data_IF_814960146144
#
_entry.id   IF_814960146144
#
_cell.length_a   1.000
_cell.length_b   1.000
_cell.length_c   1.000
_cell.angle_alpha   90.00
_cell.angle_beta   90.00
_cell.angle_gamma   90.00
#
_symmetry.space_group_name_H-M   'P 1'
#
loop_
_entity.id
_entity.type
_entity.pdbx_description
1 polymer ?
#
# COMPACT_ATOMS: atom_id res chain seq x y z
N UNK A 1 40.44 -17.26 -2.95
CA UNK A 1 40.06 -16.47 -2.15
C UNK A 1 40.53 -17.17 -0.66
N UNK A 2 41.67 -16.11 0.05
CA UNK A 2 42.24 -16.73 1.51
C UNK A 2 41.13 -16.99 2.78
N UNK A 3 40.82 -17.62 3.26
CA UNK A 3 39.84 -18.01 4.44
C UNK A 3 39.36 -16.48 5.26
N UNK A 4 40.59 -15.99 5.78
CA UNK A 4 40.83 -14.52 6.36
C UNK A 4 39.99 -13.37 5.68
N UNK A 5 40.08 -13.64 4.43
CA UNK A 5 38.83 -12.47 3.18
C UNK A 5 37.36 -13.25 3.61
N UNK A 6 37.21 -14.19 3.34
CA UNK A 6 35.66 -15.08 3.43
C UNK A 6 35.07 -14.39 4.74
N UNK A 7 35.81 -14.65 5.90
CA UNK A 7 35.57 -14.31 7.27
C UNK A 7 34.98 -12.80 7.62
N UNK A 8 35.98 -12.16 6.75
CA UNK A 8 36.09 -10.30 7.25
C UNK A 8 34.45 -9.84 6.75
N UNK A 9 34.24 -10.27 5.42
CA UNK A 9 33.13 -10.28 4.55
C UNK A 9 31.97 -10.58 5.19
N UNK A 10 32.24 -11.78 5.35
CA UNK A 10 30.96 -12.55 6.62
C UNK A 10 30.91 -11.73 7.61
N UNK A 11 31.56 -11.66 8.58
CA UNK A 11 31.17 -10.52 9.62
C UNK A 11 30.22 -9.38 8.99
N UNK A 12 30.86 -8.22 8.14
CA UNK A 12 30.31 -7.39 7.96
C UNK A 12 28.91 -7.48 7.48
N UNK A 13 28.62 -8.61 6.85
CA UNK A 13 27.44 -8.93 6.51
C UNK A 13 26.08 -9.77 7.90
N UNK A 14 26.95 -9.68 8.60
CA UNK A 14 26.50 -10.06 10.10
C UNK A 14 26.01 -8.81 10.93
N UNK A 15 26.90 -7.40 10.75
CA UNK A 15 26.83 -6.40 11.17
C UNK A 15 25.91 -5.28 10.54
N UNK A 16 25.79 -5.99 9.10
CA UNK A 16 24.75 -5.29 8.80
C UNK A 16 22.97 -5.59 8.95
N UNK A 17 22.88 -7.20 9.04
CA UNK A 17 21.78 -7.78 9.89
C UNK A 17 21.32 -7.40 10.73
N UNK A 18 22.41 -7.02 11.75
CA UNK A 18 22.37 -6.78 13.15
C UNK A 18 21.75 -5.25 12.76
N UNK A 19 22.40 -4.59 12.34
CA UNK A 19 22.18 -3.58 12.53
C UNK A 19 20.29 -2.82 11.56
N UNK A 20 20.33 -4.01 11.09
CA UNK A 20 18.43 -4.15 10.28
C UNK A 20 17.70 -4.51 11.31
N UNK A 21 18.26 -5.03 12.66
CA UNK A 21 17.32 -5.58 13.56
C UNK A 21 17.07 -4.77 14.84
N UNK A 22 18.51 -3.73 15.02
CA UNK A 22 18.25 -2.33 15.76
C UNK A 22 17.36 -1.83 15.10
N UNK A 23 17.47 -1.04 14.15
CA UNK A 23 16.60 -0.40 13.19
C UNK A 23 15.25 -0.47 13.20
N UNK A 24 14.83 -1.66 12.79
CA UNK A 24 13.63 -2.73 12.90
C UNK A 24 12.91 -2.52 14.40
N UNK A 25 13.65 -2.69 15.58
CA UNK A 25 12.81 -2.78 16.69
C UNK A 25 12.84 -1.14 17.20
N UNK A 26 13.88 -0.63 16.84
CA UNK A 26 13.39 1.35 17.11
C UNK A 26 12.02 1.61 15.70
N UNK A 27 12.03 1.35 14.92
CA UNK A 27 10.87 1.93 14.20
C UNK A 27 9.80 1.23 14.34
N UNK A 28 9.20 -0.54 15.00
CA UNK A 28 8.44 -1.00 15.00
C UNK A 28 7.73 -0.15 16.55
N UNK A 29 8.65 -0.03 17.66
CA UNK A 29 8.19 1.04 18.88
C UNK A 29 7.75 2.53 18.02
N UNK A 30 8.77 2.98 17.39
CA UNK A 30 8.14 4.59 17.30
C UNK A 30 6.60 4.41 16.54
N UNK A 31 6.80 3.61 15.75
CA UNK A 31 5.37 3.38 15.09
C UNK A 31 4.20 3.23 15.88
N UNK A 32 4.15 2.00 17.01
CA UNK A 32 3.81 1.77 18.01
C UNK A 32 3.12 2.72 18.82
N UNK A 33 4.03 3.45 19.02
CA UNK A 33 3.85 4.68 20.04
C UNK A 33 3.79 6.32 19.60
N UNK A 34 3.76 6.64 18.39
CA UNK A 34 3.21 7.63 17.46
C UNK A 34 1.92 7.03 17.20
N UNK A 35 1.39 5.85 16.30
CA UNK A 35 0.31 5.65 16.34
C UNK A 35 -1.16 5.86 17.25
N UNK A 36 -0.51 5.38 18.46
CA UNK A 36 -1.25 5.26 19.68
C UNK A 36 -1.69 6.68 20.33
N UNK A 37 -0.32 7.92 19.69
CA UNK A 37 -0.91 9.07 20.45
C UNK A 37 -1.66 9.70 19.23
N UNK A 38 -1.75 9.53 17.99
CA UNK A 38 -2.68 10.48 17.33
C UNK A 38 -3.96 9.77 17.56
N UNK A 39 -4.42 9.12 18.18
CA UNK A 39 -5.31 8.40 17.94
C UNK A 39 -5.99 7.32 17.22
N UNK A 40 -4.99 6.81 16.55
CA UNK A 40 -5.49 6.17 14.97
C UNK A 40 -5.72 4.79 15.19
N UNK A 41 -5.74 4.18 16.51
CA UNK A 41 -5.94 3.02 16.99
C UNK A 41 -7.66 3.12 16.76
N UNK A 42 -8.01 4.25 17.89
CA UNK A 42 -9.37 4.31 17.94
C UNK A 42 -9.79 4.86 16.70
N UNK A 43 -9.30 5.64 15.82
CA UNK A 43 -10.16 5.43 14.02
C UNK A 43 -10.46 4.47 13.82
N UNK A 44 -9.21 3.44 13.56
CA UNK A 44 -9.23 2.41 13.46
C UNK A 44 -10.44 1.20 13.81
N UNK A 45 -10.49 1.54 15.17
CA UNK A 45 -11.52 0.82 15.73
C UNK A 45 -13.36 0.77 14.96
N UNK A 46 -13.47 2.38 14.25
CA UNK A 46 -14.69 1.92 13.33
C UNK A 46 -14.70 1.69 12.18
N UNK A 47 -13.54 1.01 11.48
CA UNK A 47 -13.26 0.01 10.44
C UNK A 47 -14.07 -1.05 10.40
N UNK A 48 -14.34 -2.31 9.95
CA UNK A 48 -14.48 -3.67 9.86
C UNK A 48 -13.24 -4.57 10.12
N UNK A 49 -12.24 -3.91 9.64
CA UNK A 49 -10.89 -4.67 9.63
C UNK A 49 -10.26 -4.46 10.23
N UNK A 50 -10.25 -2.99 11.24
CA UNK A 50 -9.96 -2.70 13.00
C UNK A 50 -10.56 -3.75 13.26
N UNK A 51 -11.78 -3.64 13.90
CA UNK A 51 -12.39 -4.71 14.54
C UNK A 51 -11.59 -5.94 14.71
N UNK A 52 -11.55 -6.89 13.76
CA UNK A 52 -10.94 -8.38 13.50
C UNK A 52 -9.79 -7.94 13.53
N UNK A 53 -8.74 -7.16 13.31
CA UNK A 53 -7.36 -6.89 14.14
C UNK A 53 -7.53 -6.78 15.59
N UNK A 54 -8.38 -6.06 15.80
CA UNK A 54 -8.04 -5.72 17.30
C UNK A 54 -8.62 -7.32 18.40
N UNK A 55 -9.34 -8.07 17.54
CA UNK A 55 -10.05 -9.16 18.50
C UNK A 55 -8.60 -10.30 17.88
N UNK A 56 -7.55 -10.30 17.44
CA UNK A 56 -6.64 -10.94 17.56
C UNK A 56 -5.54 -10.54 18.45
N UNK A 57 -6.33 -9.73 19.62
CA UNK A 57 -5.23 -9.09 20.42
C UNK A 57 -4.40 -8.06 20.10
N UNK A 58 -4.02 -7.70 19.12
CA UNK A 58 -3.07 -6.04 18.53
C UNK A 58 -3.46 -5.19 18.08
N UNK A 59 -3.35 -4.06 18.63
CA UNK A 59 -3.10 -2.78 18.40
C UNK A 59 -3.03 -2.54 17.16
N UNK A 60 -3.82 -1.79 16.33
CA UNK A 60 -3.28 -0.94 15.22
C UNK A 60 -1.93 -0.67 15.02
N UNK A 61 -1.44 0.31 15.44
CA UNK A 61 -0.49 0.78 15.78
C UNK A 61 0.87 -0.52 16.28
N UNK A 62 0.26 -1.03 17.01
CA UNK A 62 1.54 -2.22 17.35
C UNK A 62 1.27 -2.90 15.71
N UNK A 63 0.24 -3.67 14.96
CA UNK A 63 0.36 -4.23 13.61
C UNK A 63 1.48 -3.54 12.69
N UNK A 64 0.34 -1.93 12.37
CA UNK A 64 1.68 -1.43 11.57
C UNK A 64 3.27 -1.69 11.65
N UNK A 65 3.37 -1.42 12.48
CA UNK A 65 4.99 -1.60 13.55
C UNK A 65 5.49 -2.60 13.46
N UNK A 66 4.82 -3.79 13.56
CA UNK A 66 5.34 -5.27 13.26
C UNK A 66 5.73 -5.61 11.85
N UNK A 67 4.55 -4.78 10.86
CA UNK A 67 4.12 -5.28 9.58
C UNK A 67 5.75 -4.11 9.23
N UNK A 68 6.02 -3.03 9.04
CA UNK A 68 7.15 -2.29 9.22
C UNK A 68 8.53 -2.68 9.57
N UNK A 69 8.33 -3.50 11.03
CA UNK A 69 9.75 -4.44 11.31
C UNK A 69 10.37 -5.29 10.72
N UNK A 70 9.11 -6.42 10.04
CA UNK A 70 9.83 -7.27 9.71
C UNK A 70 9.76 -6.88 7.83
N UNK A 71 9.28 -5.63 7.32
CA UNK A 71 9.92 -5.23 5.81
C UNK A 71 11.11 -4.82 6.53
N UNK A 72 11.85 -3.94 7.35
CA UNK A 72 13.26 -3.54 7.59
C UNK A 72 14.08 -4.71 7.96
N UNK A 73 13.23 -5.72 8.19
CA UNK A 73 14.26 -7.34 9.14
C UNK A 73 14.65 -7.83 7.36
N UNK A 74 13.73 -8.04 7.13
CA UNK A 74 13.89 -8.68 5.54
C UNK A 74 14.56 -7.92 4.47
N UNK A 75 14.32 -6.46 4.49
CA UNK A 75 15.16 -6.03 3.55
C UNK A 75 16.83 -5.76 3.99
N UNK A 76 16.96 -5.95 5.50
CA UNK A 76 18.24 -5.79 5.56
C UNK A 76 19.23 -7.60 5.30
N UNK A 77 18.36 -8.19 5.65
CA UNK A 77 18.62 -9.48 5.62
C UNK A 77 19.50 -9.82 4.49
N UNK A 78 18.31 -9.16 3.27
CA UNK A 78 18.44 -9.39 1.91
C UNK A 78 19.80 -8.50 1.67
N UNK A 79 20.20 -7.71 1.97
CA UNK A 79 21.28 -6.70 1.59
C UNK A 79 22.84 -7.23 2.13
N UNK A 80 22.32 -7.55 3.26
CA UNK A 80 23.24 -8.56 3.71
C UNK A 80 23.69 -9.79 3.21
N UNK A 81 23.00 -10.55 2.71
CA UNK A 81 23.08 -11.48 1.62
C UNK A 81 23.55 -10.59 -0.03
N UNK A 82 22.99 -9.77 -0.17
CA UNK A 82 23.75 -9.37 -1.48
C UNK A 82 25.00 -8.50 -1.69
N UNK A 83 25.03 -7.91 -0.27
CA UNK A 83 26.59 -7.33 -0.42
C UNK A 83 27.82 -8.79 -0.02
N UNK A 84 27.45 -9.88 0.63
CA UNK A 84 28.26 -11.22 0.53
C UNK A 84 28.07 -11.76 -0.77
N UNK A 85 27.33 -11.71 -1.56
CA UNK A 85 27.42 -12.22 -2.93
C UNK A 85 28.33 -11.36 -3.95
N UNK A 86 28.33 -10.23 -3.81
CA UNK A 86 29.51 -9.01 -4.19
C UNK A 86 30.65 -9.47 -4.21
N UNK A 87 31.27 -9.49 -2.47
CA UNK A 87 31.95 -9.54 -1.94
C UNK A 87 32.80 -11.20 -2.35
N UNK A 88 31.93 -12.09 -2.68
CA UNK A 88 32.26 -13.39 -3.08
C UNK A 88 32.24 -13.59 -4.63
N UNK A 89 32.33 -12.43 -5.65
CA UNK A 89 32.60 -12.42 -6.94
C UNK A 89 31.26 -12.87 -7.67
N UNK A 90 30.37 -13.05 -7.22
CA UNK A 90 28.86 -13.22 -7.57
C UNK A 90 27.85 -12.08 -7.86
N UNK A 91 28.18 -11.44 -8.84
CA UNK A 91 26.96 -9.82 -8.55
C UNK A 91 26.03 -10.25 -9.46
N UNK A 92 25.64 -11.35 -10.24
CA UNK A 92 24.33 -11.25 -10.95
C UNK A 92 23.44 -12.17 -9.54
N UNK A 93 23.91 -12.82 -8.11
CA UNK A 93 23.24 -13.59 -7.06
C UNK A 93 22.97 -11.65 -6.17
N UNK A 94 24.05 -10.99 -6.16
CA UNK A 94 23.51 -9.89 -5.70
C UNK A 94 22.89 -8.92 -6.15
N UNK A 95 22.94 -8.59 -7.34
CA UNK A 95 21.58 -7.77 -8.20
C UNK A 95 20.38 -8.34 -8.33
N UNK A 96 20.30 -9.76 -8.47
CA UNK A 96 19.02 -10.69 -8.16
C UNK A 96 18.21 -10.26 -6.63
N UNK A 97 18.93 -10.22 -5.66
CA UNK A 97 18.75 -10.04 -4.06
C UNK A 97 18.42 -8.53 -4.19
N UNK A 98 19.02 -7.64 -4.50
CA UNK A 98 18.43 -6.41 -5.12
C UNK A 98 17.06 -5.74 -5.53
N UNK A 99 17.12 -6.85 -6.82
CA UNK A 99 15.73 -6.69 -7.52
C UNK A 99 14.97 -7.25 -6.34
N UNK A 100 15.18 -8.41 -6.12
CA UNK A 100 14.02 -8.90 -4.96
C UNK A 100 13.67 -7.63 -3.89
N UNK A 101 14.34 -6.89 -3.32
CA UNK A 101 14.26 -5.94 -2.55
C UNK A 101 13.14 -4.54 -3.20
N UNK A 102 13.90 -4.38 -4.08
CA UNK A 102 13.35 -3.32 -4.89
C UNK A 102 11.74 -3.45 -5.28
N UNK A 103 11.62 -4.37 -6.36
CA UNK A 103 10.35 -5.14 -6.77
C UNK A 103 9.21 -5.48 -5.46
N UNK A 104 9.89 -6.70 -4.51
CA UNK A 104 9.02 -6.94 -3.18
C UNK A 104 8.98 -5.95 -2.23
N UNK A 105 9.79 -5.49 -1.65
CA UNK A 105 9.90 -4.74 -0.71
C UNK A 105 9.79 -3.80 -0.28
N UNK A 106 9.83 -2.70 -1.56
CA UNK A 106 9.53 -1.21 -1.60
C UNK A 106 8.45 -1.47 -2.71
N UNK A 107 8.13 -2.19 -3.22
CA UNK A 107 6.66 -2.18 -4.20
C UNK A 107 5.23 -2.31 -3.05
N UNK A 108 5.52 -3.45 -1.93
CA UNK A 108 4.99 -3.68 -0.97
C UNK A 108 4.42 -2.21 -0.51
N UNK A 109 5.23 -1.14 0.17
CA UNK A 109 5.40 0.01 0.59
C UNK A 109 4.53 0.82 -0.21
N UNK A 110 4.81 0.82 -1.50
CA UNK A 110 4.47 1.66 -2.59
C UNK A 110 2.82 1.44 -2.31
N UNK A 111 2.45 0.34 -3.05
CA UNK A 111 0.83 -0.36 -2.66
C UNK A 111 -0.10 -0.04 -1.53
N UNK A 112 1.17 -0.18 -0.37
CA UNK A 112 0.15 0.25 1.16
C UNK A 112 -0.53 1.97 1.05
N UNK A 113 0.58 2.88 0.88
CA UNK A 113 0.75 4.25 1.05
C UNK A 113 -0.31 4.39 -0.59
N UNK A 114 -0.38 3.95 -1.49
CA UNK A 114 -1.41 4.09 -2.77
C UNK A 114 -2.80 3.94 -1.91
N UNK A 115 -3.03 2.87 -1.66
CA UNK A 115 -3.93 2.19 -1.21
C UNK A 115 -5.23 3.01 -0.12
N UNK A 116 -3.64 3.55 0.72
CA UNK A 116 -4.78 4.58 1.95
C UNK A 116 -5.06 5.66 1.57
N UNK A 117 -4.23 6.44 0.11
CA UNK A 117 -4.20 7.77 -0.10
C UNK A 117 -5.69 7.55 -1.29
N UNK A 118 -5.41 6.48 -2.13
CA UNK A 118 -6.07 6.33 -2.78
C UNK A 118 -7.73 5.99 -2.10
N UNK A 119 -7.91 4.96 -1.33
CA UNK A 119 -9.06 5.07 -0.24
C UNK A 119 -9.71 6.37 0.19
N UNK A 120 -8.79 7.20 0.95
CA UNK A 120 -9.50 8.49 1.09
C UNK A 120 -9.79 9.65 0.36
N UNK A 121 -8.82 9.58 -1.08
CA UNK A 121 -9.20 10.78 -2.38
C UNK A 121 -10.73 10.03 -2.58
N UNK A 122 -10.86 8.95 -2.82
CA UNK A 122 -12.29 8.14 -3.39
C UNK A 122 -13.74 8.85 -2.26
N UNK A 123 -13.05 8.29 -0.99
CA UNK A 123 -13.81 9.10 -0.17
C UNK A 123 -14.50 10.22 -0.28
N UNK A 124 -13.43 11.03 -0.89
CA UNK A 124 -13.69 13.14 -0.65
C UNK A 124 -14.37 13.18 -1.75
N UNK A 125 -13.82 12.57 -2.86
CA UNK A 125 -14.52 12.37 -4.24
C UNK A 125 -16.12 12.16 -4.14
N UNK A 126 -16.35 11.01 -3.74
CA UNK A 126 -17.97 10.37 -3.95
C UNK A 126 -18.75 11.63 -3.10
N UNK A 127 -17.84 11.83 -2.15
CA UNK A 127 -18.87 13.20 -0.76
C UNK A 127 -19.01 13.97 -1.28
N UNK A 128 -18.19 14.58 -2.42
CA UNK A 128 -17.91 16.04 -2.88
C UNK A 128 -19.16 15.93 -4.02
N UNK A 129 -19.05 15.06 -5.04
CA UNK A 129 -20.19 15.29 -5.97
C UNK A 129 -21.34 14.64 -5.35
N UNK A 130 -21.57 13.87 -4.48
CA UNK A 130 -22.89 14.04 -4.24
C UNK A 130 -23.75 15.05 -3.04
N UNK A 131 -22.74 15.54 -2.48
CA UNK A 131 -22.87 16.74 -1.83
C UNK A 131 -23.24 18.04 -2.92
N UNK A 132 -22.50 17.93 -4.19
CA UNK A 132 -23.00 19.00 -5.04
C UNK A 132 -23.87 18.92 -5.92
N UNK A 133 -24.44 17.29 -6.11
CA UNK A 133 -25.64 16.72 -6.90
C UNK A 133 -26.82 17.18 -5.95
N UNK A 134 -26.78 16.77 -4.46
CA UNK A 134 -28.32 17.16 -4.14
C UNK A 134 -28.73 18.50 -3.94
N UNK A 135 -28.03 19.45 -3.99
CA UNK A 135 -28.68 20.80 -4.48
C UNK A 135 -29.42 21.54 -5.39
N UNK A 136 -29.24 19.83 -6.20
CA UNK A 136 -30.32 20.77 -7.51
C UNK A 136 -31.25 19.46 -7.55
N UNK A 137 -31.70 18.24 -7.68
CA UNK A 137 -32.83 17.77 -7.67
C UNK A 137 -33.37 16.11 -6.79
N UNK A 138 -33.92 15.93 -6.20
CA UNK A 138 -34.56 14.51 -5.92
C UNK A 138 -33.38 13.25 -5.81
N UNK A 139 -33.48 13.27 -4.45
CA UNK A 139 -32.66 12.31 -3.62
C UNK A 139 -32.52 11.13 -4.01
N UNK A 140 -33.64 10.15 -4.22
CA UNK A 140 -33.46 8.61 -4.04
C UNK A 140 -32.93 7.74 -5.56
N UNK A 141 -32.52 8.42 -6.29
CA UNK A 141 -31.57 8.25 -7.95
C UNK A 141 -30.44 8.47 -7.14
N UNK A 142 -29.87 9.35 -6.93
CA UNK A 142 -28.56 9.67 -6.96
C UNK A 142 -27.71 8.64 -5.84
N UNK A 143 -28.68 8.20 -4.96
CA UNK A 143 -27.62 7.63 -4.06
C UNK A 143 -27.09 6.05 -4.43
N UNK A 144 -27.74 5.00 -4.73
CA UNK A 144 -27.40 3.97 -6.09
C UNK A 144 -26.31 4.33 -6.68
N UNK A 145 -26.20 5.14 -7.24
CA UNK A 145 -25.10 5.54 -8.20
C UNK A 145 -23.82 6.11 -7.58
N UNK A 146 -23.93 6.66 -6.60
CA UNK A 146 -22.72 7.45 -5.81
C UNK A 146 -21.97 5.91 -4.89
N UNK A 147 -23.14 5.09 -4.58
CA UNK A 147 -22.30 3.78 -4.32
C UNK A 147 -21.60 3.31 -5.23
N UNK A 148 -22.31 2.97 -6.57
CA UNK A 148 -21.56 1.93 -7.62
C UNK A 148 -20.20 2.89 -8.10
N UNK A 149 -19.98 4.25 -8.33
CA UNK A 149 -18.95 5.09 -8.33
C UNK A 149 -17.58 4.50 -7.37
N UNK A 150 -18.57 4.91 -6.22
CA UNK A 150 -17.49 4.44 -5.10
C UNK A 150 -16.93 3.00 -5.13
N UNK A 151 -17.70 2.10 -5.49
CA UNK A 151 -16.77 1.02 -5.69
C UNK A 151 -15.88 0.69 -6.77
N UNK A 152 -16.20 1.03 -7.95
CA UNK A 152 -15.57 1.30 -9.15
C UNK A 152 -14.00 1.59 -8.76
N UNK A 153 -14.30 3.05 -8.38
CA UNK A 153 -13.25 3.91 -7.89
C UNK A 153 -12.24 3.10 -6.77
N UNK A 154 -13.00 2.51 -6.18
CA UNK A 154 -12.03 1.53 -4.95
C UNK A 154 -11.00 0.38 -6.09
N UNK A 155 -11.74 -0.16 -7.40
CA UNK A 155 -11.08 -1.19 -7.65
C UNK A 155 -10.35 -0.36 -8.98
N UNK A 156 -10.13 0.59 -9.09
CA UNK A 156 -9.26 1.24 -9.90
C UNK A 156 -7.62 1.49 -8.62
N UNK A 157 -8.22 2.43 -7.92
CA UNK A 157 -7.37 2.23 -6.78
C UNK A 157 -6.36 0.86 -6.31
N UNK A 158 -6.96 0.32 -6.47
CA UNK A 158 -6.41 -1.21 -5.95
C UNK A 158 -5.50 -1.59 -6.78
N UNK A 159 -6.05 -1.75 -7.99
CA UNK A 159 -5.19 -2.21 -9.22
C UNK A 159 -4.36 -1.26 -9.67
N UNK A 160 -4.08 -0.32 -9.33
CA UNK A 160 -3.33 0.54 -9.74
C UNK A 160 -2.44 0.74 -8.50
N UNK A 161 -2.48 0.38 -7.23
CA UNK A 161 -1.72 0.59 -6.20
C UNK A 161 -1.36 -1.15 -6.11
N UNK A 162 -1.45 -2.16 -6.79
CA UNK A 162 -0.87 -3.52 -7.00
C UNK A 162 -0.05 -3.54 -8.19
N UNK A 163 -0.37 -2.74 -9.10
CA UNK A 163 0.60 -2.60 -9.81
C UNK A 163 1.75 -2.04 -9.88
N UNK A 164 1.66 -0.67 -9.02
CA UNK A 164 2.37 0.10 -8.04
C UNK A 164 3.73 -0.74 -7.20
N UNK A 165 2.86 -1.76 -6.60
CA UNK A 165 3.38 -2.77 -5.74
C UNK A 165 4.94 -4.05 -6.72
N UNK A 166 4.57 -3.88 -7.77
CA UNK A 166 5.19 -4.75 -8.67
C UNK A 166 4.77 -6.26 -8.70
N UNK A 167 2.95 -6.02 -8.53
CA UNK A 167 2.19 -7.39 -9.19
C UNK A 167 1.68 -7.21 -10.71
N UNK A 168 1.87 -8.19 -10.94
CA UNK A 168 1.37 -7.90 -12.88
C UNK A 168 -0.01 -7.90 -12.47
N UNK A 169 -0.78 -7.28 -12.73
CA UNK A 169 -2.19 -6.62 -12.69
C UNK A 169 -3.05 -6.87 -14.18
N UNK A 170 -2.00 -7.13 -15.63
CA UNK A 170 -2.39 -7.38 -16.60
C UNK A 170 -3.91 -7.53 -16.66
N UNK A 171 -4.20 -8.88 -16.46
CA UNK A 171 -5.44 -9.74 -16.49
C UNK A 171 -6.62 -8.74 -15.65
N UNK A 172 -6.09 -8.29 -14.28
CA UNK A 172 -7.39 -7.33 -13.75
C UNK A 172 -7.87 -5.63 -14.30
N UNK A 173 -6.54 -4.96 -15.23
CA UNK A 173 -6.72 -3.77 -15.89
C UNK A 173 -7.66 -3.92 -17.01
N UNK A 174 -7.12 -5.19 -17.85
CA UNK A 174 -7.97 -5.49 -18.58
C UNK A 174 -9.51 -5.67 -18.63
N UNK A 175 -9.91 -6.29 -17.54
CA UNK A 175 -11.39 -6.30 -16.50
C UNK A 175 -11.79 -5.08 -16.44
N UNK A 176 -11.19 -4.24 -16.17
CA UNK A 176 -11.51 -2.71 -15.10
C UNK A 176 -11.23 -1.91 -16.75
N UNK A 177 -10.63 -1.70 -17.75
CA UNK A 177 -11.13 -1.07 -18.75
C UNK A 177 -12.67 -1.18 -19.09
N UNK A 178 -13.29 -1.92 -19.34
CA UNK A 178 -14.67 -1.92 -19.73
C UNK A 178 -15.72 -1.09 -18.70
N UNK A 179 -15.48 -1.15 -17.32
CA UNK A 179 -15.66 -0.55 -16.23
C UNK A 179 -15.79 0.62 -15.92
N UNK A 180 -14.43 1.20 -16.22
CA UNK A 180 -14.00 2.47 -16.47
C UNK A 180 -14.28 3.58 -17.57
N UNK A 181 -14.73 2.87 -18.93
CA UNK A 181 -15.40 3.17 -19.46
C UNK A 181 -16.58 3.91 -19.49
N UNK A 182 -17.87 2.72 -19.05
CA UNK A 182 -18.71 2.44 -18.59
C UNK A 182 -18.94 3.62 -17.17
N UNK A 183 -17.83 4.02 -16.29
CA UNK A 183 -18.01 5.03 -15.29
C UNK A 183 -18.04 6.68 -16.28
N UNK A 184 -17.00 6.64 -17.50
CA UNK A 184 -17.14 7.60 -18.03
C UNK A 184 -18.35 8.05 -19.08
N UNK A 185 -18.68 6.97 -19.32
CA UNK A 185 -20.18 7.02 -20.14
C UNK A 185 -21.04 7.70 -19.35
N UNK A 186 -21.55 7.23 -17.72
CA UNK A 186 -22.53 7.52 -17.49
C UNK A 186 -21.88 9.40 -16.50
N UNK A 187 -20.63 9.43 -16.53
CA UNK A 187 -20.51 11.27 -16.52
C UNK A 187 -20.99 12.06 -17.34
N UNK A 188 -20.56 11.32 -18.49
CA UNK A 188 -20.66 12.51 -19.52
C UNK A 188 -22.35 12.04 -19.94
N UNK A 189 -22.73 11.04 -19.66
CA UNK A 189 -24.73 11.11 -19.91
C UNK A 189 -25.28 12.28 -18.56
N UNK A 190 -24.65 12.22 -17.39
CA UNK A 190 -25.33 13.12 -16.47
C UNK A 190 -25.31 14.14 -16.69
N UNK A 191 -23.91 14.96 -17.32
CA UNK A 191 -23.60 16.38 -17.67
C UNK A 191 -24.44 16.73 -18.84
N UNK A 192 -24.22 15.75 -19.70
CA UNK A 192 -25.27 15.98 -21.20
C UNK A 192 -26.61 16.75 -20.56
N UNK A 193 -27.08 15.92 -19.66
CA UNK A 193 -28.50 16.09 -19.36
C UNK A 193 -28.87 17.01 -18.38
N UNK A 194 -27.98 17.60 -17.66
CA UNK A 194 -27.90 18.77 -17.05
C UNK A 194 -27.94 19.85 -18.01
N UNK A 195 -26.79 19.98 -18.99
CA UNK A 195 -27.03 21.31 -19.50
C UNK A 195 -27.90 21.33 -20.54
N UNK A 196 -28.67 20.05 -21.25
CA UNK A 196 -30.03 20.29 -21.66
C UNK A 196 -31.04 20.76 -21.12
N UNK A 197 -30.60 20.13 -19.72
CA UNK A 197 -32.35 20.88 -19.20
C UNK A 197 -32.05 22.37 -18.51
N UNK A 198 -31.17 22.69 -18.68
CA UNK A 198 -30.92 24.22 -19.08
C UNK A 198 -31.17 25.47 -19.88
#
# INVERSE_FOLDING_TARGET
MSPLYVALHALIAVLIAAVGYLVGRLVRWALARGLARVGFDDWFKRFNIGRAILRSGYAAGEFFGSVAAWLIYLTFVLLAAAYLAYSLGYPAWGDALIGVVNVYVYGFVKFFIIAIVGFILVDGFVEYVYRGAILKEDSRLLAPVAEYVRVVLYLVVITFALQQGGIDVSTLSQMLIPITWGLVAAMVAVAVLQAVRR
#
